data_IF_215565781087
#
_entry.id   IF_215565781087
#
_cell.length_a   1.000
_cell.length_b   1.000
_cell.length_c   1.000
_cell.angle_alpha   90.00
_cell.angle_beta   90.00
_cell.angle_gamma   90.00
#
_symmetry.space_group_name_H-M   'P 1'
#
loop_
_entity.id
_entity.type
_entity.pdbx_description
1 polymer ?
#
# COMPACT_ATOMS: atom_id res chain seq x y z
N UNK A 1 -4.62 6.66 -17.02
CA UNK A 1 -4.96 5.35 -16.42
C UNK A 1 -4.40 4.55 -17.93
N UNK A 2 -4.15 4.92 -19.19
CA UNK A 2 -4.13 4.18 -20.26
C UNK A 2 -2.56 3.29 -19.85
N UNK A 3 -1.87 4.13 -19.67
CA UNK A 3 -0.11 3.41 -19.42
C UNK A 3 -0.26 2.70 -18.27
N UNK A 4 -0.98 2.62 -17.43
CA UNK A 4 -0.86 1.43 -15.90
C UNK A 4 -1.51 -0.16 -16.91
N UNK A 5 -2.25 0.18 -17.52
CA UNK A 5 -2.55 -0.67 -18.13
C UNK A 5 -2.02 -1.54 -19.19
N UNK A 6 -1.21 -0.87 -19.84
CA UNK A 6 -0.20 -1.71 -20.81
C UNK A 6 1.02 -1.95 -20.23
N UNK A 7 1.43 -1.80 -18.52
CA UNK A 7 2.62 -2.19 -17.71
C UNK A 7 1.85 -3.33 -17.53
N UNK A 8 0.64 -3.86 -16.87
CA UNK A 8 0.01 -5.03 -16.43
C UNK A 8 -0.34 -6.05 -17.41
N UNK A 9 -0.45 -5.62 -18.57
CA UNK A 9 -0.66 -6.41 -19.85
C UNK A 9 0.79 -6.87 -20.21
N UNK A 10 1.72 -6.27 -20.37
CA UNK A 10 3.37 -6.91 -20.28
C UNK A 10 3.65 -7.32 -19.31
N UNK A 11 3.47 -7.26 -18.11
CA UNK A 11 4.01 -8.41 -17.14
C UNK A 11 2.90 -9.50 -17.15
N UNK A 12 1.51 -9.67 -18.16
CA UNK A 12 1.18 -10.44 -18.27
C UNK A 12 1.58 -11.57 -19.28
N UNK A 13 2.50 -10.79 -20.29
CA UNK A 13 3.18 -11.30 -21.62
C UNK A 13 4.48 -11.95 -20.22
N UNK A 14 4.68 -12.09 -19.56
CA UNK A 14 5.68 -11.88 -18.71
C UNK A 14 5.69 -13.34 -18.18
N UNK A 15 4.30 -13.57 -17.47
CA UNK A 15 3.79 -14.91 -16.58
C UNK A 15 3.36 -14.11 -15.44
N UNK A 16 3.22 -12.93 -14.83
CA UNK A 16 2.78 -12.21 -13.82
C UNK A 16 1.38 -12.11 -14.07
N UNK A 17 0.19 -12.43 -13.22
CA UNK A 17 -1.26 -12.95 -12.89
C UNK A 17 -1.95 -11.68 -12.14
N UNK A 18 -2.54 -10.88 -12.34
CA UNK A 18 -3.18 -10.22 -11.44
C UNK A 18 -3.82 -11.50 -9.90
N UNK A 19 -3.66 -11.20 -9.02
CA UNK A 19 -4.27 -11.77 -7.64
C UNK A 19 -5.61 -11.75 -7.71
N UNK A 20 -6.71 -12.90 -7.66
CA UNK A 20 -8.20 -13.33 -7.48
C UNK A 20 -7.88 -12.77 -5.63
N UNK A 21 -9.09 -12.00 -5.26
CA UNK A 21 -9.15 -11.68 -4.08
C UNK A 21 -9.08 -13.31 -3.24
N UNK A 22 -8.91 -13.28 -2.04
CA UNK A 22 -8.16 -15.00 -1.24
C UNK A 22 -7.31 -15.36 -2.27
N UNK A 23 -6.97 -15.12 -3.02
CA UNK A 23 -5.91 -16.13 -3.33
C UNK A 23 -4.60 -15.73 -2.43
N UNK A 24 -3.14 -16.20 -2.28
CA UNK A 24 -2.13 -16.35 -2.32
C UNK A 24 -1.07 -16.63 -2.96
N UNK A 25 -0.27 -15.54 -3.68
CA UNK A 25 1.03 -16.00 -4.59
C UNK A 25 1.74 -17.19 -3.41
N UNK A 26 1.90 -18.22 -4.44
CA UNK A 26 3.09 -19.36 -3.93
C UNK A 26 2.43 -20.26 -3.14
N UNK A 27 0.85 -20.50 -3.41
CA UNK A 27 0.68 -21.71 -3.23
C UNK A 27 1.33 -22.39 -4.72
N UNK A 28 1.35 -23.53 -4.27
CA UNK A 28 2.49 -24.29 -5.41
C UNK A 28 1.65 -24.90 -6.52
N UNK A 29 2.44 -24.30 -7.71
CA UNK A 29 1.99 -23.73 -9.26
C UNK A 29 1.36 -22.42 -9.50
N UNK A 30 1.18 -21.77 -8.62
CA UNK A 30 0.24 -20.41 -8.68
C UNK A 30 1.57 -19.44 -9.88
N UNK A 31 1.10 -18.35 -10.69
CA UNK A 31 1.56 -17.89 -11.09
C UNK A 31 2.36 -16.55 -10.53
N UNK A 32 3.23 -15.78 -10.91
CA UNK A 32 3.38 -14.49 -9.84
C UNK A 32 2.28 -13.67 -9.80
N UNK A 33 2.24 -12.69 -9.05
CA UNK A 33 1.56 -11.76 -8.85
C UNK A 33 1.95 -10.43 -9.11
N UNK A 34 1.34 -9.77 -10.24
CA UNK A 34 1.34 -8.17 -10.00
C UNK A 34 0.67 -7.51 -9.43
N UNK A 35 0.51 -6.34 -8.67
CA UNK A 35 -0.12 -6.12 -7.61
C UNK A 35 -0.07 -4.59 -8.24
N UNK A 36 -1.32 -3.67 -8.12
CA UNK A 36 -1.72 -2.57 -8.46
C UNK A 36 -1.49 -1.69 -6.87
N UNK A 37 -0.76 -1.16 -6.47
CA UNK A 37 -0.86 -0.47 -5.16
C UNK A 37 -0.89 1.25 -5.41
N UNK A 38 -1.77 2.31 -4.68
CA UNK A 38 -1.93 3.41 -4.50
C UNK A 38 -1.26 4.01 -3.44
N UNK A 39 0.00 4.57 -3.08
CA UNK A 39 0.43 5.03 -2.42
C UNK A 39 -0.32 5.54 -1.34
N UNK A 40 -1.14 6.97 -1.93
CA UNK A 40 -1.43 7.82 -1.06
C UNK A 40 -2.86 6.87 -0.24
N UNK A 41 -3.56 5.83 -0.44
CA UNK A 41 -4.27 4.82 -0.02
C UNK A 41 -3.62 4.01 0.91
N UNK A 42 -2.64 3.24 0.78
CA UNK A 42 -1.61 2.71 1.59
C UNK A 42 -1.56 3.62 3.01
N UNK A 43 -1.03 4.96 2.71
CA UNK A 43 -0.82 5.52 3.83
C UNK A 43 -2.33 6.02 4.80
N UNK A 44 -3.07 6.36 4.21
CA UNK A 44 -4.55 6.44 4.52
C UNK A 44 -4.92 5.76 5.22
N UNK A 45 -5.02 4.31 5.02
CA UNK A 45 -5.53 2.81 5.95
C UNK A 45 -4.44 2.88 6.58
N UNK A 46 -3.03 2.75 6.50
CA UNK A 46 -2.40 2.74 7.49
C UNK A 46 -2.87 3.71 8.93
N UNK A 47 -2.84 4.71 8.51
CA UNK A 47 -3.25 5.82 9.27
C UNK A 47 -4.83 5.91 9.82
N UNK A 48 -5.63 4.87 9.19
CA UNK A 48 -7.02 5.49 9.92
C UNK A 48 -7.20 6.76 9.33
N UNK A 49 -6.61 7.59 8.18
CA UNK A 49 -6.67 9.22 7.91
C UNK A 49 -6.04 9.81 6.69
N UNK A 50 -6.56 10.48 6.09
CA UNK A 50 -5.88 11.35 4.98
C UNK A 50 -4.43 11.63 4.99
N UNK A 51 -3.05 11.47 5.11
CA UNK A 51 -1.91 12.03 6.00
C UNK A 51 -2.04 13.79 5.01
N UNK A 52 -1.05 14.39 5.64
CA UNK A 52 -0.64 15.63 5.04
C UNK A 52 0.16 15.45 3.74
N UNK A 53 0.43 16.82 2.67
CA UNK A 53 0.58 16.35 1.09
C UNK A 53 1.98 15.97 1.43
N UNK A 54 2.11 14.67 0.01
CA UNK A 54 3.64 14.28 0.46
C UNK A 54 4.47 14.88 -0.13
N UNK A 55 4.77 16.33 -0.69
CA UNK A 55 5.31 16.91 -1.16
C UNK A 55 6.20 17.93 0.29
N UNK A 56 5.27 17.92 1.43
CA UNK A 56 5.31 18.69 2.28
C UNK A 56 6.30 18.53 2.76
N UNK A 57 7.20 19.30 4.19
CA UNK A 57 8.26 18.36 5.03
C UNK A 57 7.52 17.45 6.44
N UNK A 58 6.08 17.96 6.68
CA UNK A 58 4.88 17.48 7.37
C UNK A 58 4.35 16.17 7.17
N UNK A 59 4.15 16.11 5.40
CA UNK A 59 3.81 14.59 4.93
C UNK A 59 4.56 13.29 4.91
N UNK A 60 6.07 14.02 4.97
CA UNK A 60 7.86 13.41 4.50
C UNK A 60 7.86 12.67 5.77
N UNK A 61 7.80 13.36 6.58
CA UNK A 61 7.98 12.94 8.09
C UNK A 61 6.79 12.07 8.88
N UNK A 62 5.83 12.56 8.83
CA UNK A 62 4.55 11.18 8.69
C UNK A 62 4.64 10.14 7.88
N UNK A 63 5.01 9.77 6.80
CA UNK A 63 5.07 8.63 6.29
C UNK A 63 6.38 8.04 6.63
N UNK A 64 7.24 8.50 7.02
CA UNK A 64 8.71 7.70 7.65
C UNK A 64 8.45 7.25 8.42
N UNK A 65 7.54 7.79 9.62
CA UNK A 65 6.89 7.64 10.78
C UNK A 65 5.75 6.22 10.74
N UNK A 66 4.97 6.30 9.80
CA UNK A 66 4.13 5.30 9.22
C UNK A 66 5.29 4.24 8.86
N UNK A 67 5.91 4.35 8.19
CA UNK A 67 6.77 2.68 7.90
C UNK A 67 7.44 2.61 8.96
N UNK A 68 8.21 3.21 9.86
CA UNK A 68 9.10 2.71 10.61
C UNK A 68 8.25 2.42 11.42
N UNK A 69 7.39 2.47 12.11
CA UNK A 69 5.99 1.96 13.10
C UNK A 69 5.80 0.73 12.32
N UNK A 70 5.37 0.57 11.28
CA UNK A 70 4.94 -0.96 10.08
C UNK A 70 5.98 -1.50 10.19
N UNK A 71 7.21 -1.49 11.21
CA UNK A 71 8.36 -2.45 11.10
C UNK A 71 9.25 -2.58 9.80
N UNK A 72 8.90 -1.75 8.83
CA UNK A 72 9.81 -1.24 7.41
C UNK A 72 11.32 -0.77 7.69
N UNK A 73 12.25 -1.45 7.83
CA UNK A 73 13.70 -0.75 7.56
C UNK A 73 14.18 -0.72 5.98
N UNK A 74 15.21 0.60 5.95
CA UNK A 74 15.83 0.76 4.81
C UNK A 74 16.82 2.10 5.10
N UNK A 75 18.03 2.44 4.48
CA UNK A 75 19.03 2.96 4.71
C UNK A 75 18.33 4.76 4.62
N UNK A 76 19.14 5.39 4.88
CA UNK A 76 18.07 7.38 4.86
C UNK A 76 17.82 8.28 3.84
N UNK A 77 17.30 7.00 2.62
CA UNK A 77 16.63 7.58 1.41
C UNK A 77 15.27 7.91 1.95
N UNK A 78 14.98 9.53 1.74
CA UNK A 78 13.64 9.78 1.95
C UNK A 78 12.96 10.60 1.30
N UNK A 79 13.18 10.73 0.23
CA UNK A 79 12.14 11.27 -0.80
C UNK A 79 10.78 10.45 -1.02
N UNK A 80 9.81 11.50 -1.70
CA UNK A 80 8.21 11.15 -1.73
C UNK A 80 8.31 9.33 -2.79
N UNK A 81 9.08 9.54 -3.80
CA UNK A 81 9.29 8.54 -4.77
C UNK A 81 9.69 7.13 -3.35
N UNK A 82 11.05 6.70 -2.97
CA UNK A 82 11.13 5.99 -2.29
C UNK A 82 10.02 5.92 -1.20
N UNK A 83 9.70 6.69 -0.63
CA UNK A 83 8.65 6.07 0.20
C UNK A 83 6.96 6.04 -0.40
N UNK A 84 6.69 6.07 -1.61
CA UNK A 84 6.49 5.08 -2.45
C UNK A 84 6.38 3.98 -2.64
N UNK A 85 7.97 3.59 -3.10
CA UNK A 85 7.98 2.23 -3.06
C UNK A 85 8.03 1.26 -2.06
N UNK A 86 7.96 1.92 -1.44
CA UNK A 86 8.47 1.17 0.41
C UNK A 86 7.44 0.72 0.75
N UNK A 87 6.26 1.25 0.40
CA UNK A 87 4.70 1.22 0.49
C UNK A 87 3.92 0.16 0.22
N UNK A 88 4.20 0.51 -1.44
CA UNK A 88 4.53 -0.73 -2.17
C UNK A 88 4.94 -2.16 -1.69
N UNK A 89 5.88 -2.16 -1.66
CA UNK A 89 6.95 -3.08 -0.86
C UNK A 89 6.27 -3.79 0.06
N UNK A 90 5.77 -3.16 0.56
CA UNK A 90 5.02 -3.48 2.49
C UNK A 90 3.74 -3.89 1.83
N UNK A 91 2.77 -3.42 0.80
CA UNK A 91 2.13 -3.93 0.79
C UNK A 91 2.06 -5.42 0.07
N UNK A 92 2.88 -5.41 -0.96
CA UNK A 92 3.47 -7.08 -1.46
C UNK A 92 3.52 -8.09 -0.30
N UNK A 93 4.17 -7.12 0.59
CA UNK A 93 4.57 -8.27 1.53
C UNK A 93 3.16 -9.06 2.46
N UNK A 94 2.33 -7.70 3.11
CA UNK A 94 0.76 -8.24 3.58
C UNK A 94 0.25 -9.16 2.67
N UNK A 95 0.27 -9.08 1.44
CA UNK A 95 -0.67 -9.51 0.63
C UNK A 95 -0.58 -11.04 0.66
N UNK A 96 1.37 -11.31 0.71
CA UNK A 96 1.60 -12.94 0.64
C UNK A 96 1.53 -13.27 2.38
N UNK A 97 1.23 -12.74 2.99
CA UNK A 97 0.60 -12.51 4.62
C UNK A 97 -0.98 -13.13 4.73
N UNK A 98 -1.99 -12.60 3.82
CA UNK A 98 -3.45 -12.84 4.01
C UNK A 98 -3.71 -11.50 4.71
N UNK A 99 -3.15 -10.34 4.73
CA UNK A 99 -3.27 -9.41 5.58
C UNK A 99 -3.17 -7.84 4.46
N UNK A 100 -3.42 -7.77 3.26
CA UNK A 100 -3.50 -6.83 1.97
C UNK A 100 -5.01 -7.44 2.16
N UNK A 101 -5.89 -6.22 1.43
CA UNK A 101 -7.09 -6.07 1.29
C UNK A 101 -7.30 -5.21 -0.43
N UNK A 102 -7.79 -6.03 -1.25
CA UNK A 102 -8.58 -5.47 -2.64
C UNK A 102 -9.40 -4.33 -2.43
N UNK A 103 -9.36 -2.91 -2.83
CA UNK A 103 -10.02 -2.48 -3.24
C UNK A 103 -10.32 -2.09 -4.58
N UNK A 104 -11.43 -2.01 -5.44
CA UNK A 104 -11.71 -2.31 -6.84
C UNK A 104 -12.84 -3.20 -6.83
N UNK A 105 -13.30 -3.61 -8.24
CA UNK A 105 -13.71 -4.77 -8.49
C UNK A 105 -13.01 -5.36 -9.63
N UNK A 106 -13.94 -6.90 -10.32
CA UNK A 106 -13.26 -7.61 -11.52
C UNK A 106 -13.25 -6.67 -12.49
N UNK A 107 -14.10 -5.73 -13.28
CA UNK A 107 -13.89 -4.89 -14.66
C UNK A 107 -12.87 -3.63 -14.12
N UNK A 108 -12.55 -2.81 -13.29
CA UNK A 108 -11.69 -1.70 -12.84
C UNK A 108 -10.59 -1.83 -12.49
N UNK A 109 -10.33 -3.94 -11.33
CA UNK A 109 -8.79 -4.45 -11.06
C UNK A 109 -9.04 -3.55 -9.81
N UNK A 110 -7.97 -4.67 -9.41
CA UNK A 110 -8.01 -4.31 -7.62
C UNK A 110 -6.69 -3.39 -7.18
N UNK A 111 -6.66 -2.37 -6.41
CA UNK A 111 -5.83 -1.48 -5.93
C UNK A 111 -5.67 -2.10 -4.52
N UNK A 112 -4.60 -3.04 -4.40
CA UNK A 112 -3.99 -3.74 -2.83
C UNK A 112 -3.93 -2.22 -2.09
N UNK A 113 -4.45 -2.98 -0.24
CA UNK A 113 -3.93 -1.95 0.64
C UNK A 113 -3.10 -2.68 2.02
N UNK A 114 -2.31 -2.14 2.57
CA UNK A 114 -1.59 -3.03 3.48
C UNK A 114 -2.28 -3.16 4.68
N UNK A 115 -3.64 -3.52 4.49
CA UNK A 115 -4.33 -3.40 6.01
C UNK A 115 -5.43 -4.58 5.42
N UNK A 116 -5.55 -5.78 6.67
CA UNK A 116 -6.98 -6.52 6.43
C UNK A 116 -8.42 -5.68 5.67
N UNK A 117 -9.03 -6.30 5.43
CA UNK A 117 -10.39 -5.95 4.77
C UNK A 117 -10.93 -5.39 6.03
N UNK A 118 -11.02 -6.19 7.20
CA UNK A 118 -11.76 -5.78 7.99
C UNK A 118 -11.29 -4.22 9.17
N UNK A 119 -10.32 -4.07 8.63
CA UNK A 119 -9.16 -2.44 9.20
C UNK A 119 -9.97 -1.53 8.04
N UNK A 120 -10.84 -1.54 7.18
CA UNK A 120 -10.84 -0.52 6.09
C UNK A 120 -12.27 0.23 7.16
N UNK A 121 -12.49 1.71 6.61
CA UNK A 121 -13.54 2.15 6.80
C UNK A 121 -14.27 2.52 5.62
N UNK A 122 -15.36 3.01 5.89
CA UNK A 122 -16.14 3.57 4.88
C UNK A 122 -15.85 4.81 4.90
N UNK A 123 -14.81 6.19 5.18
CA UNK A 123 -15.06 7.16 4.51
C UNK A 123 -13.57 7.24 5.42
N UNK A 124 -12.79 8.19 5.05
CA UNK A 124 -11.31 8.48 6.00
C UNK A 124 -11.37 9.97 5.51
N UNK A 125 -11.03 10.60 6.92
CA UNK A 125 -10.85 12.30 7.59
C UNK A 125 -9.85 12.91 6.93
N UNK A 126 -9.29 14.23 6.65
CA UNK A 126 -7.85 14.47 7.02
C UNK A 126 -7.14 14.26 8.35
N UNK A 127 -5.95 14.39 8.28
CA UNK A 127 -5.22 14.13 9.44
C UNK A 127 -4.11 15.39 9.70
N UNK A 128 -3.97 16.17 11.11
CA UNK A 128 -3.26 16.97 10.83
C UNK A 128 -1.67 16.33 11.11
N UNK A 129 -0.28 16.99 11.09
CA UNK A 129 0.35 16.10 10.99
C UNK A 129 0.70 15.44 12.80
N UNK A 130 0.36 16.75 13.64
CA UNK A 130 -0.24 15.81 14.98
C UNK A 130 -0.70 14.85 15.23
N UNK A 131 -1.82 14.19 14.98
CA UNK A 131 -2.70 13.25 14.95
C UNK A 131 -2.34 12.24 13.80
N UNK A 132 -1.69 12.24 12.98
CA UNK A 132 -1.31 11.33 11.70
C UNK A 132 0.24 10.82 12.73
N UNK A 133 0.77 11.53 13.12
CA UNK A 133 2.43 10.88 14.28
C UNK A 133 1.59 10.30 15.35
N UNK A 134 0.41 10.79 16.02
CA UNK A 134 0.05 10.03 17.12
C UNK A 134 -0.43 8.60 16.75
N UNK A 135 -1.56 8.67 15.16
CA UNK A 135 -2.02 7.69 14.43
C UNK A 135 -0.86 6.15 14.20
N UNK A 136 0.62 6.99 13.59
CA UNK A 136 1.36 6.04 13.28
C UNK A 136 2.05 5.74 14.88
N UNK A 137 2.22 5.98 15.67
CA UNK A 137 2.80 5.41 17.00
C UNK A 137 1.65 4.19 17.70
N UNK A 138 0.62 3.98 17.23
CA UNK A 138 -0.31 3.33 17.60
C UNK A 138 -0.18 1.99 16.10
N UNK A 139 0.20 2.01 15.06
CA UNK A 139 1.14 0.94 14.37
C UNK A 139 2.12 0.18 14.93
N UNK A 140 2.83 0.45 16.34
CA UNK A 140 4.15 -0.32 16.39
C UNK A 140 3.72 -0.88 17.94
N UNK A 141 2.04 -1.09 18.14
CA UNK A 141 1.78 -1.81 19.25
C UNK A 141 1.26 -2.81 18.93
#
# INVERSE_FOLDING_TARGET
METGWAHFRELGRRGFEPPVPGGLPGALGQAPAALEVYPHAAFTTLLGGAPPPKSTRAGLRVRVATLRAAGVVWDEYFDHDSLDALVAALTAWRFVQGRAAPLGDERDRFVWLPVPEHDLLPAYGRLTEREALAAARRLAR
#
